data_IF_489113435653
#
_entry.id   IF_489113435653
#
_cell.length_a   1.000
_cell.length_b   1.000
_cell.length_c   1.000
_cell.angle_alpha   90.00
_cell.angle_beta   90.00
_cell.angle_gamma   90.00
#
_symmetry.space_group_name_H-M   'P 1'
#
loop_
_entity.id
_entity.type
_entity.pdbx_description
1 polymer ?
#
# COMPACT_ATOMS: atom_id res chain seq x y z
N UNK A 1 -28.13 -0.92 -8.85
CA UNK A 1 -27.09 -1.34 -7.93
C UNK A 1 -25.96 -0.29 -7.91
N UNK A 2 -25.87 0.51 -6.65
CA UNK A 2 -24.69 1.16 -6.27
C UNK A 2 -23.21 0.87 -7.44
N UNK A 3 -22.34 1.95 -7.29
CA UNK A 3 -21.32 1.53 -8.06
C UNK A 3 -20.80 0.75 -6.99
N UNK A 4 -19.59 -0.31 -6.96
CA UNK A 4 -18.65 -0.60 -5.49
C UNK A 4 -18.17 0.22 -4.87
N UNK A 5 -17.91 0.38 -3.60
CA UNK A 5 -16.99 1.52 -3.32
C UNK A 5 -15.94 1.64 -3.75
N UNK A 6 -15.40 2.54 -5.03
CA UNK A 6 -14.03 2.45 -5.04
C UNK A 6 -13.18 2.63 -4.19
N UNK A 7 -12.01 2.17 -3.97
CA UNK A 7 -11.00 2.28 -3.01
C UNK A 7 -10.97 3.90 -2.88
N UNK A 8 -10.78 3.90 -1.44
CA UNK A 8 -10.45 5.36 -1.15
C UNK A 8 -9.48 4.99 -0.01
N UNK A 9 -8.02 6.18 -0.77
CA UNK A 9 -7.30 6.06 0.72
C UNK A 9 -7.47 6.62 2.17
N UNK A 10 -6.88 6.39 2.83
CA UNK A 10 -7.02 6.51 4.25
C UNK A 10 -6.85 8.33 4.69
N UNK A 11 -7.01 9.23 5.27
CA UNK A 11 -6.33 10.65 5.92
C UNK A 11 -5.44 10.26 5.74
N UNK A 12 -4.13 9.49 6.52
CA UNK A 12 -3.28 9.53 6.55
C UNK A 12 -2.25 9.43 5.16
N UNK A 13 -2.94 8.46 4.67
CA UNK A 13 -2.01 7.94 3.47
C UNK A 13 -2.43 9.64 2.28
N UNK A 14 -3.86 10.27 2.63
CA UNK A 14 -4.00 11.92 1.84
C UNK A 14 -2.80 12.79 2.15
N UNK A 15 -2.93 13.09 3.38
CA UNK A 15 -2.23 13.78 4.46
C UNK A 15 -0.69 13.92 3.48
N UNK A 16 -0.26 12.50 3.55
CA UNK A 16 1.48 12.09 3.65
C UNK A 16 1.54 12.60 2.29
N UNK A 17 0.27 12.06 1.21
CA UNK A 17 0.11 12.21 -0.38
C UNK A 17 0.39 13.47 -1.23
N UNK A 18 -0.22 14.60 0.13
CA UNK A 18 -0.36 16.27 -0.15
C UNK A 18 1.29 16.79 0.11
N UNK A 19 2.49 16.34 0.88
CA UNK A 19 3.37 16.70 1.16
C UNK A 19 4.44 17.44 0.13
N UNK A 20 4.81 18.43 -0.34
CA UNK A 20 5.51 18.96 -1.06
C UNK A 20 6.85 18.40 -1.36
N UNK A 21 7.23 17.31 -2.68
CA UNK A 21 8.55 16.67 -3.21
C UNK A 21 8.86 18.31 -3.22
N UNK A 22 10.76 17.91 -3.14
CA UNK A 22 11.60 18.72 -3.48
C UNK A 22 13.28 17.67 -3.96
N UNK A 23 13.52 17.81 -5.16
CA UNK A 23 14.76 17.38 -5.48
C UNK A 23 16.35 18.03 -4.33
N UNK A 24 17.49 17.58 -4.17
CA UNK A 24 18.05 18.10 -4.13
C UNK A 24 18.64 19.57 -4.15
N UNK A 25 18.43 20.30 -5.57
CA UNK A 25 18.01 21.07 -6.18
C UNK A 25 17.16 22.16 -4.78
N UNK A 26 16.14 21.61 -4.57
CA UNK A 26 14.86 22.56 -3.93
C UNK A 26 13.82 22.57 -4.95
N UNK A 27 13.75 22.32 -5.92
CA UNK A 27 12.86 21.89 -7.19
C UNK A 27 11.68 20.99 -6.73
N UNK A 28 10.75 21.18 -7.05
CA UNK A 28 9.38 21.07 -6.53
C UNK A 28 9.28 19.39 -7.53
N UNK A 29 9.08 18.10 -7.09
CA UNK A 29 9.45 16.92 -7.68
C UNK A 29 7.50 16.85 -7.74
N UNK A 30 7.00 16.09 -8.96
CA UNK A 30 5.78 15.83 -9.25
C UNK A 30 5.32 14.66 -7.91
N UNK A 31 4.10 14.18 -7.43
CA UNK A 31 3.48 13.05 -6.58
C UNK A 31 3.32 11.62 -6.68
N UNK A 32 3.51 11.89 -8.32
CA UNK A 32 3.09 10.58 -9.02
C UNK A 32 3.75 9.23 -8.37
N UNK A 33 3.85 8.16 -8.35
CA UNK A 33 4.53 7.19 -7.76
C UNK A 33 5.52 6.76 -8.80
N UNK A 34 6.83 7.13 -8.72
CA UNK A 34 7.87 7.12 -9.74
C UNK A 34 9.23 6.40 -9.12
N UNK A 35 9.10 4.97 -8.84
CA UNK A 35 10.22 4.91 -8.00
C UNK A 35 11.96 4.71 -8.82
N UNK A 36 11.33 4.33 -10.26
CA UNK A 36 12.20 4.06 -11.20
C UNK A 36 13.14 5.53 -11.66
N UNK A 37 12.55 6.79 -11.23
CA UNK A 37 13.51 8.30 -11.45
C UNK A 37 13.98 8.49 -10.72
N UNK A 38 15.21 9.21 -11.16
CA UNK A 38 16.10 9.94 -10.42
C UNK A 38 15.72 10.63 -8.91
N UNK A 39 14.92 12.05 -9.80
CA UNK A 39 14.86 13.09 -8.85
C UNK A 39 13.28 12.90 -7.72
N UNK A 40 12.57 11.48 -7.87
CA UNK A 40 11.60 10.76 -7.55
C UNK A 40 12.33 10.33 -6.00
N UNK A 41 13.27 9.28 -6.42
CA UNK A 41 14.67 9.27 -5.31
C UNK A 41 15.24 9.78 -4.38
N UNK A 42 15.63 10.88 -5.38
CA UNK A 42 16.45 12.07 -4.26
C UNK A 42 15.16 13.12 -3.31
N UNK A 43 14.38 12.63 -4.10
CA UNK A 43 12.77 13.55 -3.03
C UNK A 43 12.53 12.38 -1.77
N UNK A 44 12.84 11.12 -1.97
CA UNK A 44 12.77 10.16 -0.80
C UNK A 44 13.66 10.13 0.06
N UNK A 45 14.88 10.49 -0.56
CA UNK A 45 16.67 10.68 0.48
C UNK A 45 16.31 12.13 0.92
N UNK A 46 15.97 13.25 0.28
CA UNK A 46 15.63 14.39 1.23
C UNK A 46 14.59 14.43 3.02
N UNK A 47 13.68 13.61 2.61
CA UNK A 47 12.81 13.31 4.03
C UNK A 47 13.90 12.64 4.63
N UNK A 48 14.68 11.41 4.41
CA UNK A 48 15.62 10.67 5.21
C UNK A 48 16.57 11.57 5.71
N UNK A 49 16.83 12.24 4.87
CA UNK A 49 18.12 13.60 5.30
C UNK A 49 18.02 14.38 6.00
N UNK A 50 16.30 15.01 5.92
CA UNK A 50 15.71 16.18 7.35
C UNK A 50 15.81 15.13 8.36
N UNK A 51 15.44 13.81 8.31
CA UNK A 51 15.81 13.16 9.83
C UNK A 51 16.80 12.92 10.07
N UNK A 52 18.19 12.58 9.18
CA UNK A 52 19.55 13.07 10.34
C UNK A 52 19.57 14.53 10.32
N UNK A 53 18.88 15.56 9.50
CA UNK A 53 19.68 16.52 10.57
C UNK A 53 19.16 16.62 11.50
N UNK A 54 17.35 16.50 12.09
CA UNK A 54 17.53 16.13 13.43
C UNK A 54 17.98 15.19 14.41
N UNK A 55 18.28 14.14 13.77
CA UNK A 55 19.60 13.52 14.42
C UNK A 55 20.68 14.20 14.94
N UNK A 56 21.45 15.10 13.97
CA UNK A 56 22.34 15.83 14.10
C UNK A 56 22.21 16.93 15.03
N UNK A 57 20.94 17.45 15.45
CA UNK A 57 20.41 18.92 16.32
C UNK A 57 20.41 17.97 17.54
N UNK A 58 19.98 16.92 17.65
CA UNK A 58 19.96 16.15 19.19
C UNK A 58 21.21 15.90 19.98
N UNK A 59 22.27 15.62 18.78
CA UNK A 59 23.60 14.90 18.89
C UNK A 59 24.16 16.08 19.72
N UNK A 60 24.11 17.51 19.01
CA UNK A 60 24.83 19.07 19.40
C UNK A 60 23.87 19.12 20.66
N UNK A 61 22.77 19.40 20.95
CA UNK A 61 22.18 19.66 21.96
C UNK A 61 22.45 18.64 23.34
N UNK A 62 22.62 17.72 23.35
CA UNK A 62 23.08 16.37 24.22
C UNK A 62 24.88 17.32 23.99
N UNK A 63 25.68 17.63 23.20
CA UNK A 63 26.90 17.71 23.18
C UNK A 63 27.37 19.42 24.09
N UNK A 64 26.17 20.53 23.94
CA UNK A 64 26.27 21.98 24.25
C UNK A 64 25.74 21.86 26.10
N UNK A 65 24.66 20.43 25.98
CA UNK A 65 24.24 19.85 27.60
C UNK A 65 25.32 19.21 28.06
N UNK A 66 25.83 18.40 28.24
CA UNK A 66 27.14 17.43 28.72
C UNK A 66 28.39 18.70 29.07
N UNK A 67 28.89 19.62 28.39
CA UNK A 67 29.77 20.76 28.25
C UNK A 67 29.53 21.86 29.43
N UNK A 68 28.10 22.13 29.01
CA UNK A 68 27.32 22.90 30.40
C UNK A 68 27.92 22.19 31.74
N UNK A 69 27.11 20.92 31.28
CA UNK A 69 27.54 20.46 33.03
C UNK A 69 28.56 20.04 33.86
N UNK A 70 29.38 19.47 32.89
CA UNK A 70 31.08 18.80 32.91
C UNK A 70 31.96 20.33 33.35
N UNK A 71 32.05 21.32 32.36
CA UNK A 71 32.66 22.78 32.29
C UNK A 71 32.30 23.51 33.02
N UNK A 72 31.31 24.26 33.06
CA UNK A 72 30.53 24.97 33.52
C UNK A 72 30.11 25.12 35.25
N UNK A 73 29.97 23.56 35.63
CA UNK A 73 29.91 24.18 37.33
C UNK A 73 30.29 24.90 38.18
N UNK A 74 29.80 26.12 38.57
CA UNK A 74 30.46 26.80 39.63
C UNK A 74 31.09 26.09 40.74
N UNK A 75 32.21 25.90 40.95
CA UNK A 75 33.12 25.64 42.43
C UNK A 75 32.17 26.17 43.29
N UNK A 76 31.62 25.04 44.30
CA UNK A 76 31.22 25.53 45.51
C UNK A 76 31.42 25.91 46.33
N UNK A 77 31.59 27.32 46.95
CA UNK A 77 32.41 28.08 47.60
C UNK A 77 33.01 27.13 49.03
N UNK A 78 33.87 26.95 49.72
CA UNK A 78 34.34 25.92 50.71
C UNK A 78 34.22 26.90 51.68
N UNK A 79 32.43 26.40 52.44
CA UNK A 79 31.89 26.54 53.54
C UNK A 79 30.54 26.92 53.69
N UNK A 80 30.00 26.95 52.40
CA UNK A 80 28.67 27.04 52.82
C UNK A 80 27.50 25.94 53.49
N UNK A 81 26.50 25.66 54.01
CA UNK A 81 26.14 25.05 54.88
C UNK A 81 24.54 25.17 54.01
N UNK A 82 24.28 25.44 53.06
CA UNK A 82 23.02 25.25 51.96
C UNK A 82 23.22 24.00 51.28
N UNK A 83 22.15 23.51 51.15
CA UNK A 83 21.82 22.41 50.07
C UNK A 83 22.33 23.15 48.85
N UNK A 84 22.62 22.46 48.13
CA UNK A 84 23.56 23.22 46.63
C UNK A 84 21.64 23.58 45.91
N UNK A 85 21.94 24.97 45.60
CA UNK A 85 20.45 25.42 45.00
C UNK A 85 20.40 24.41 43.42
N UNK A 86 21.32 23.68 43.15
CA UNK A 86 21.47 22.65 41.45
C UNK A 86 20.96 21.63 41.67
N UNK A 87 20.08 21.36 42.39
CA UNK A 87 19.39 20.02 41.64
C UNK A 87 18.08 20.05 41.10
N UNK A 88 17.46 21.37 41.32
CA UNK A 88 16.11 21.60 40.51
C UNK A 88 16.92 21.21 38.76
N UNK A 89 17.52 21.56 38.50
CA UNK A 89 17.79 22.03 37.29
C UNK A 89 17.59 20.37 36.54
N UNK A 90 19.06 19.28 36.79
CA UNK A 90 18.84 18.45 36.53
C UNK A 90 17.38 17.44 36.77
N UNK A 91 16.81 17.49 37.54
CA UNK A 91 15.62 16.77 38.17
C UNK A 91 14.45 17.47 36.75
N UNK A 92 14.60 18.75 36.19
CA UNK A 92 13.42 19.21 35.64
C UNK A 92 14.21 19.02 33.80
N UNK A 93 15.72 18.52 33.57
CA UNK A 93 15.77 18.49 32.66
C UNK A 93 15.53 16.64 32.07
N UNK A 94 15.75 15.55 33.41
CA UNK A 94 15.59 14.13 33.30
C UNK A 94 13.60 14.33 33.09
N UNK A 95 13.03 15.53 33.73
CA UNK A 95 11.77 15.41 33.52
C UNK A 95 10.92 15.52 32.33
N UNK A 96 12.13 16.71 31.41
CA UNK A 96 11.85 17.37 30.12
C UNK A 96 12.22 16.22 28.90
N UNK A 97 13.26 15.48 29.42
CA UNK A 97 13.67 14.34 28.48
C UNK A 97 13.03 13.38 28.52
N UNK A 98 12.01 12.33 29.72
CA UNK A 98 11.50 11.45 30.23
C UNK A 98 9.80 11.80 29.30
N UNK A 99 9.66 13.66 29.10
CA UNK A 99 8.20 13.55 28.71
C UNK A 99 8.57 13.71 26.95
N UNK A 100 9.62 13.71 26.21
CA UNK A 100 9.96 13.88 24.87
C UNK A 100 10.42 12.35 24.50
N UNK A 101 10.91 11.69 25.38
CA UNK A 101 11.12 10.49 25.19
C UNK A 101 9.57 9.56 24.96
N UNK A 102 9.11 9.66 26.39
CA UNK A 102 7.78 8.65 26.21
C UNK A 102 6.31 9.58 24.75
N UNK A 103 6.34 10.91 24.64
CA UNK A 103 6.10 11.29 23.14
C UNK A 103 6.36 10.41 22.01
N UNK A 104 7.96 10.60 21.77
CA UNK A 104 8.42 9.79 20.55
C UNK A 104 7.83 8.52 20.44
N UNK A 105 7.99 7.66 21.85
CA UNK A 105 7.56 6.45 21.57
C UNK A 105 6.11 6.11 21.41
N UNK A 106 5.27 6.75 22.32
CA UNK A 106 3.55 7.41 21.33
C UNK A 106 3.61 7.58 20.00
N UNK A 107 4.28 8.42 19.51
CA UNK A 107 4.34 8.86 17.80
C UNK A 107 4.81 7.44 17.07
N UNK A 108 5.81 7.00 17.69
CA UNK A 108 6.54 5.62 16.61
C UNK A 108 5.55 4.96 16.98
N UNK A 109 4.86 4.55 18.33
CA UNK A 109 3.17 3.43 18.13
C UNK A 109 2.48 3.56 17.02
N UNK A 110 1.93 5.04 17.42
CA UNK A 110 0.84 5.27 16.22
C UNK A 110 1.52 5.14 15.04
N UNK A 111 2.10 5.65 14.58
CA UNK A 111 2.64 5.96 12.93
C UNK A 111 2.98 4.54 12.70
N UNK A 112 4.04 3.60 13.02
CA UNK A 112 3.80 2.03 12.96
C UNK A 112 2.59 1.55 12.75
N UNK A 113 1.10 1.52 13.38
CA UNK A 113 0.22 1.46 13.22
C UNK A 113 -0.76 1.47 11.98
N UNK A 114 -0.36 2.81 11.85
CA UNK A 114 -1.28 3.62 10.41
C UNK A 114 -0.35 3.28 9.59
N UNK A 115 0.76 2.70 9.31
CA UNK A 115 1.37 2.23 8.40
C UNK A 115 1.46 0.94 7.91
N UNK A 116 1.03 0.09 9.17
CA UNK A 116 0.77 -1.51 9.02
C UNK A 116 -0.74 -1.56 8.54
N UNK A 117 -1.65 -0.44 8.69
CA UNK A 117 -3.42 -0.90 8.46
C UNK A 117 -3.21 -0.25 6.97
N UNK A 118 -2.38 1.17 6.31
CA UNK A 118 -2.09 1.21 5.13
C UNK A 118 -1.72 0.25 4.20
N UNK A 119 -0.68 -0.37 4.51
CA UNK A 119 -0.14 -2.09 3.78
C UNK A 119 -1.62 -2.81 3.76
N UNK A 120 -2.04 -3.35 4.77
CA UNK A 120 -3.17 -4.09 5.05
C UNK A 120 -4.27 -3.92 4.10
N UNK A 121 -4.48 -2.75 3.70
CA UNK A 121 -5.34 -1.84 2.75
C UNK A 121 -4.66 -2.26 1.91
N UNK A 122 -3.51 -2.02 1.08
CA UNK A 122 -3.05 -2.24 -0.11
C UNK A 122 -3.28 -3.94 -0.61
N UNK A 123 -2.45 -4.60 0.87
CA UNK A 123 -2.83 -6.02 0.18
C UNK A 123 -4.35 -6.86 0.02
N UNK A 124 -5.09 -5.89 0.65
CA UNK A 124 -6.24 -6.40 0.34
C UNK A 124 -6.55 -6.06 -1.35
N UNK A 125 -6.45 -4.15 -1.39
CA UNK A 125 -7.00 -4.48 -2.71
C UNK A 125 -6.28 -4.67 -4.19
N UNK A 126 -4.84 -5.48 -3.66
CA UNK A 126 -4.14 -6.35 -4.73
C UNK A 126 -4.61 -7.75 -4.70
N UNK A 127 -5.43 -8.13 -3.85
CA UNK A 127 -6.20 -9.39 -3.70
C UNK A 127 -7.64 -9.05 -4.60
N UNK A 128 -8.22 -7.98 -4.08
CA UNK A 128 -9.49 -7.60 -5.01
C UNK A 128 -9.49 -7.78 -6.52
N UNK A 129 -7.81 -7.03 -7.07
CA UNK A 129 -7.65 -7.00 -8.71
C UNK A 129 -7.74 -8.22 -9.08
N UNK A 130 -6.91 -9.43 -8.39
CA UNK A 130 -6.34 -10.64 -8.81
C UNK A 130 -7.91 -10.94 -9.19
N UNK A 131 -8.94 -11.25 -7.82
CA UNK A 131 -9.69 -11.42 -8.19
C UNK A 131 -10.74 -11.26 -9.35
N UNK A 132 -10.29 -10.22 -9.43
CA UNK A 132 -11.00 -9.31 -10.65
C UNK A 132 -11.30 -9.44 -12.25
N UNK A 133 -9.64 -9.94 -12.55
CA UNK A 133 -8.39 -10.12 -13.60
C UNK A 133 -9.10 -11.74 -13.61
N UNK A 134 -9.17 -12.67 -12.79
CA UNK A 134 -9.75 -13.47 -13.33
C UNK A 134 -11.09 -13.86 -13.36
N UNK A 135 -11.53 -12.89 -12.92
CA UNK A 135 -13.03 -13.09 -13.09
C UNK A 135 -13.08 -12.42 -14.73
N UNK A 136 -12.76 -11.94 -15.31
CA UNK A 136 -12.59 -11.27 -16.92
C UNK A 136 -12.30 -12.21 -17.14
N UNK A 137 -11.20 -12.98 -17.07
CA UNK A 137 -10.27 -13.75 -18.01
C UNK A 137 -11.25 -14.96 -18.10
N UNK A 138 -12.68 -15.67 -16.67
CA UNK A 138 -13.24 -16.68 -16.99
C UNK A 138 -14.84 -16.38 -17.78
N UNK A 139 -15.05 -15.06 -18.19
CA UNK A 139 -16.06 -14.17 -18.70
C UNK A 139 -15.63 -14.67 -20.08
N UNK A 140 -14.34 -14.26 -20.14
CA UNK A 140 -13.90 -14.24 -21.99
C UNK A 140 -14.07 -15.26 -22.22
N UNK A 141 -13.00 -16.27 -21.55
CA UNK A 141 -13.04 -17.62 -21.94
C UNK A 141 -14.55 -18.11 -22.28
N UNK A 142 -15.28 -17.90 -21.44
CA UNK A 142 -17.57 -18.23 -21.42
C UNK A 142 -17.74 -17.77 -22.64
N UNK A 143 -17.49 -16.40 -23.10
CA UNK A 143 -17.89 -15.55 -24.39
C UNK A 143 -17.38 -16.09 -25.74
N UNK A 144 -16.16 -16.33 -25.56
CA UNK A 144 -15.72 -17.06 -27.01
C UNK A 144 -16.08 -18.46 -27.10
N UNK A 145 -16.08 -19.26 -25.65
CA UNK A 145 -16.61 -21.07 -26.16
C UNK A 145 -18.52 -20.67 -26.61
N UNK A 146 -19.26 -20.02 -26.01
CA UNK A 146 -20.64 -19.90 -26.52
C UNK A 146 -20.74 -19.18 -27.83
N UNK A 147 -19.77 -18.14 -28.30
CA UNK A 147 -19.65 -17.40 -29.07
C UNK A 147 -19.40 -18.40 -30.75
N UNK A 148 -18.13 -19.22 -30.14
CA UNK A 148 -17.83 -20.44 -31.23
C UNK A 148 -18.84 -21.65 -31.02
N UNK A 149 -19.87 -22.02 -30.27
CA UNK A 149 -20.56 -22.68 -30.30
C UNK A 149 -21.73 -22.56 -30.93
N UNK A 150 -22.26 -21.31 -30.89
CA UNK A 150 -23.39 -20.65 -31.89
C UNK A 150 -23.02 -20.28 -33.07
N UNK A 151 -21.51 -20.07 -33.66
CA UNK A 151 -21.23 -19.99 -35.11
C UNK A 151 -21.32 -21.48 -35.54
N UNK A 152 -20.67 -22.66 -35.13
CA UNK A 152 -20.85 -23.98 -35.30
C UNK A 152 -22.09 -24.60 -35.05
N UNK A 153 -23.05 -24.48 -34.54
CA UNK A 153 -23.92 -25.14 -34.35
C UNK A 153 -25.58 -24.17 -34.90
N UNK A 154 -25.90 -23.37 -34.80
CA UNK A 154 -27.05 -22.71 -34.70
C UNK A 154 -26.95 -21.83 -36.25
N UNK A 155 -25.16 -21.01 -36.51
CA UNK A 155 -25.43 -20.69 -37.89
C UNK A 155 -25.22 -21.52 -39.11
N UNK A 156 -24.73 -22.80 -38.70
CA UNK A 156 -24.13 -23.79 -39.57
C UNK A 156 -26.24 -24.41 -40.20
N UNK A 157 -27.15 -24.81 -39.59
CA UNK A 157 -27.83 -25.21 -39.22
C UNK A 157 -29.01 -24.37 -40.03
N UNK A 158 -28.90 -22.74 -39.75
CA UNK A 158 -29.50 -21.88 -40.84
C UNK A 158 -29.13 -21.59 -41.91
N UNK A 159 -28.27 -22.15 -42.27
CA UNK A 159 -27.36 -21.63 -43.70
C UNK A 159 -27.76 -23.33 -44.16
N UNK A 160 -27.83 -24.43 -43.73
CA UNK A 160 -28.52 -25.84 -44.22
C UNK A 160 -30.10 -25.29 -44.77
N UNK A 161 -30.67 -25.02 -43.57
CA UNK A 161 -32.06 -24.08 -44.48
C UNK A 161 -32.22 -23.30 -44.94
N UNK A 162 -31.43 -22.22 -45.08
CA UNK A 162 -31.68 -20.75 -46.22
C UNK A 162 -31.05 -21.30 -47.34
N UNK A 163 -30.66 -22.50 -47.77
CA UNK A 163 -30.06 -22.55 -48.58
C UNK A 163 -30.91 -22.64 -50.12
N UNK A 164 -32.37 -22.01 -50.49
CA UNK A 164 -32.65 -21.83 -51.57
C UNK A 164 -32.94 -19.98 -51.73
N UNK A 165 -32.30 -19.33 -50.82
CA UNK A 165 -32.88 -17.72 -50.26
C UNK A 165 -31.26 -17.24 -50.41
N UNK A 166 -30.40 -17.03 -51.50
CA UNK A 166 -29.09 -16.67 -51.79
C UNK A 166 -28.81 -15.36 -50.87
N UNK A 167 -30.18 -14.27 -50.50
CA UNK A 167 -30.06 -13.45 -49.83
C UNK A 167 -29.50 -13.22 -48.07
N UNK A 168 -30.58 -14.48 -47.53
CA UNK A 168 -30.22 -14.66 -46.46
C UNK A 168 -28.80 -15.56 -46.00
N UNK A 169 -28.50 -16.11 -46.96
CA UNK A 169 -27.52 -17.38 -46.69
C UNK A 169 -26.10 -15.78 -46.71
N UNK A 170 -26.23 -14.90 -47.68
CA UNK A 170 -24.96 -13.80 -47.38
C UNK A 170 -25.35 -13.38 -45.93
N UNK A 171 -26.71 -13.02 -45.59
CA UNK A 171 -26.48 -12.24 -43.95
C UNK A 171 -26.04 -13.53 -43.35
N UNK A 172 -26.01 -14.83 -43.21
CA UNK A 172 -26.10 -15.39 -42.04
C UNK A 172 -24.17 -15.60 -42.43
N UNK A 173 -23.86 -15.94 -43.35
CA UNK A 173 -22.17 -15.73 -43.57
C UNK A 173 -21.77 -14.08 -43.00
N UNK A 174 -22.08 -13.36 -42.97
CA UNK A 174 -21.77 -11.91 -42.67
C UNK A 174 -21.83 -11.67 -41.36
N UNK A 175 -22.84 -12.44 -40.75
CA UNK A 175 -22.79 -12.68 -39.13
C UNK A 175 -22.06 -13.50 -38.53
N UNK A 176 -21.58 -14.41 -39.27
CA UNK A 176 -20.60 -15.63 -38.92
C UNK A 176 -19.14 -14.71 -38.74
N UNK A 177 -18.90 -14.21 -39.76
CA UNK A 177 -17.68 -13.34 -39.83
C UNK A 177 -17.37 -11.81 -38.79
N UNK A 178 -18.56 -11.65 -38.48
CA UNK A 178 -18.36 -10.42 -37.36
C UNK A 178 -18.03 -10.80 -35.79
N UNK A 179 -19.11 -12.49 -36.29
CA UNK A 179 -18.60 -13.09 -34.90
C UNK A 179 -17.25 -14.06 -34.18
N UNK A 180 -16.53 -14.32 -35.63
CA UNK A 180 -15.58 -14.74 -35.86
C UNK A 180 -14.34 -13.36 -35.26
N UNK A 181 -14.56 -12.73 -35.87
CA UNK A 181 -13.93 -10.99 -35.17
C UNK A 181 -14.12 -10.65 -34.18
N UNK A 182 -14.74 -10.65 -33.53
CA UNK A 182 -15.49 -10.82 -32.00
C UNK A 182 -14.84 -11.48 -30.86
N UNK A 183 -14.93 -12.58 -31.79
CA UNK A 183 -14.09 -14.07 -30.73
C UNK A 183 -12.05 -13.44 -30.90
N UNK A 184 -12.12 -12.86 -31.79
CA UNK A 184 -10.83 -12.75 -31.86
C UNK A 184 -10.50 -11.79 -31.03
N UNK A 185 -10.86 -10.85 -31.20
CA UNK A 185 -10.74 -9.55 -30.44
C UNK A 185 -11.20 -9.27 -28.72
N UNK A 186 -12.09 -10.33 -28.20
CA UNK A 186 -12.45 -10.62 -27.26
C UNK A 186 -11.15 -11.82 -26.34
N UNK A 187 -10.60 -12.80 -27.17
CA UNK A 187 -9.15 -13.34 -27.18
C UNK A 187 -7.89 -12.49 -26.85
N UNK A 188 -7.91 -11.62 -27.81
CA UNK A 188 -6.81 -10.87 -26.94
C UNK A 188 -7.12 -9.64 -25.76
N UNK A 189 -8.19 -9.49 -25.32
CA UNK A 189 -8.48 -8.71 -24.00
C UNK A 189 -7.90 -9.78 -23.00
N UNK A 190 -8.31 -11.36 -23.11
CA UNK A 190 -7.45 -12.07 -22.26
C UNK A 190 -6.17 -13.04 -21.82
N UNK A 191 -5.06 -11.29 -22.48
CA UNK A 191 -3.90 -11.19 -22.43
C UNK A 191 -3.61 -11.46 -21.13
N UNK A 192 -4.24 -11.08 -20.22
CA UNK A 192 -3.63 -11.47 -18.79
C UNK A 192 -3.08 -12.88 -18.12
N UNK A 193 -3.23 -14.13 -18.83
CA UNK A 193 -3.18 -15.40 -18.87
C UNK A 193 -1.29 -15.64 -18.82
N UNK A 194 -0.94 -14.91 -19.81
CA UNK A 194 0.79 -14.86 -19.83
C UNK A 194 1.55 -13.97 -19.22
N UNK A 195 1.30 -13.04 -18.26
CA UNK A 195 1.97 -11.80 -18.07
C UNK A 195 2.26 -12.61 -16.51
N UNK A 196 3.71 -12.63 -16.50
CA UNK A 196 4.40 -12.99 -14.98
C UNK A 196 3.92 -11.98 -13.61
N UNK A 197 2.91 -10.73 -14.03
CA UNK A 197 2.82 -9.90 -12.65
C UNK A 197 1.53 -10.54 -12.01
N UNK A 198 1.78 -11.12 -10.91
CA UNK A 198 0.99 -11.71 -10.18
C UNK A 198 0.65 -10.72 -9.16
N UNK A 199 -0.74 -9.77 -8.81
CA UNK A 199 -0.59 -9.14 -8.08
C UNK A 199 -0.80 -9.67 -6.20
N UNK A 200 -1.16 -10.97 -6.54
CA UNK A 200 -1.02 -11.87 -5.25
C UNK A 200 0.32 -11.93 -4.89
N UNK A 201 1.12 -12.23 -5.51
CA UNK A 201 2.83 -12.49 -4.98
C UNK A 201 3.50 -10.94 -4.55
N UNK A 202 2.75 -9.91 -5.15
CA UNK A 202 2.82 -8.93 -4.73
C UNK A 202 2.42 -8.09 -3.16
N UNK A 203 1.10 -9.02 -3.31
CA UNK A 203 0.30 -8.48 -2.13
C UNK A 203 0.93 -9.67 -0.89
N UNK A 204 1.66 -10.83 -1.23
CA UNK A 204 2.40 -11.77 0.06
C UNK A 204 3.95 -11.20 0.22
N UNK A 205 4.65 -10.72 -0.85
CA UNK A 205 5.95 -10.45 -0.20
C UNK A 205 5.47 -8.82 -0.13
N UNK A 206 4.91 -8.02 0.48
CA UNK A 206 5.01 -6.64 0.44
C UNK A 206 4.49 -7.13 2.16
N UNK A 207 3.31 -8.37 2.48
CA UNK A 207 2.89 -8.35 3.33
C UNK A 207 4.11 -9.04 4.64
N UNK A 208 4.59 -10.17 3.86
CA UNK A 208 6.23 -10.55 4.44
C UNK A 208 6.78 -9.44 4.76
N UNK A 209 7.54 -8.62 4.49
CA UNK A 209 8.24 -8.01 4.57
C UNK A 209 7.71 -6.77 5.62
N UNK A 210 6.60 -6.59 5.62
CA UNK A 210 5.47 -5.48 6.28
C UNK A 210 5.70 -6.08 7.95
N UNK A 211 5.57 -7.33 8.14
CA UNK A 211 5.98 -8.25 9.38
C UNK A 211 6.93 -8.18 10.06
N UNK A 212 8.34 -8.46 9.02
CA UNK A 212 9.57 -8.02 9.99
C UNK A 212 9.25 -6.23 10.30
N UNK A 213 9.14 -5.74 9.58
CA UNK A 213 8.93 -4.31 9.74
C UNK A 213 8.50 -3.78 11.37
N UNK A 214 7.39 -4.23 11.02
CA UNK A 214 6.48 -4.08 12.02
C UNK A 214 6.76 -4.33 13.63
N UNK A 215 7.24 -5.75 13.53
CA UNK A 215 8.03 -6.05 14.80
C UNK A 215 9.08 -5.42 14.65
N UNK A 216 10.29 -5.41 13.86
CA UNK A 216 11.19 -4.61 14.34
C UNK A 216 11.44 -3.11 14.88
N UNK A 217 9.94 -2.35 14.19
CA UNK A 217 9.95 -1.11 15.45
C UNK A 217 9.22 -1.00 16.48
N UNK A 218 8.37 -2.53 16.64
CA UNK A 218 7.96 -2.69 18.31
C UNK A 218 9.21 -3.10 18.95
N UNK A 219 9.53 -3.44 18.80
CA UNK A 219 11.06 -4.04 19.47
C UNK A 219 12.11 -2.65 19.66
N UNK A 220 11.59 -2.08 18.51
CA UNK A 220 13.19 -0.76 19.06
C UNK A 220 12.37 0.47 19.91
N UNK A 221 10.88 0.61 20.06
CA UNK A 221 10.31 1.03 20.87
C UNK A 221 10.35 0.71 22.31
N UNK A 222 10.57 -0.62 22.27
CA UNK A 222 10.59 -1.39 23.49
C UNK A 222 11.83 -1.55 24.19
N UNK A 223 12.63 -1.33 23.50
CA UNK A 223 14.25 -1.05 23.85
C UNK A 223 14.19 0.46 24.46
N UNK A 224 14.11 1.83 23.86
CA UNK A 224 13.94 2.68 24.11
C UNK A 224 12.89 2.94 25.49
N UNK A 225 11.76 2.45 25.65
CA UNK A 225 11.48 2.29 27.11
C UNK A 225 12.18 1.53 27.68
N UNK A 226 13.02 0.38 27.81
CA UNK A 226 13.35 -0.18 29.03
C UNK A 226 14.87 0.78 29.33
N UNK A 227 15.22 1.04 27.89
CA UNK A 227 16.33 2.29 28.39
C UNK A 227 16.13 3.43 29.00
N UNK A 228 15.11 3.76 29.11
CA UNK A 228 14.13 5.52 29.96
C UNK A 228 13.95 4.36 31.29
N UNK A 229 13.54 3.66 31.53
CA UNK A 229 13.10 2.68 32.78
C UNK A 229 14.33 2.55 33.57
N UNK A 230 15.36 2.21 33.03
CA UNK A 230 16.86 1.25 33.62
C UNK A 230 17.72 3.03 33.86
N UNK A 231 17.67 4.07 32.62
CA UNK A 231 18.12 5.20 33.35
C UNK A 231 17.41 5.90 34.58
N UNK A 232 16.07 6.13 34.42
CA UNK A 232 15.49 6.23 35.83
C UNK A 232 15.69 5.55 37.09
N UNK A 233 16.05 3.95 37.08
CA UNK A 233 16.37 2.98 37.96
C UNK A 233 17.89 3.64 38.42
N UNK A 234 18.63 3.66 37.69
CA UNK A 234 20.15 4.04 37.22
C UNK A 234 19.95 5.75 38.19
N UNK A 235 19.28 6.76 38.52
CA UNK A 235 19.24 7.95 38.98
C UNK A 235 18.48 7.94 40.72
N UNK A 236 17.52 6.70 40.13
CA UNK A 236 17.03 6.74 41.60
C UNK A 236 17.76 6.16 42.41
N UNK A 237 18.44 5.00 42.08
CA UNK A 237 19.74 3.96 43.21
C UNK A 237 20.80 4.88 43.26
N UNK A 238 21.31 6.30 42.99
CA UNK A 238 22.61 6.46 42.77
C UNK A 238 23.46 5.54 42.22
N UNK A 239 23.50 5.06 41.30
CA UNK A 239 23.91 3.86 40.72
C UNK A 239 24.78 4.24 39.44
N UNK A 240 26.40 5.08 39.50
CA UNK A 240 27.62 5.38 37.83
C UNK A 240 27.29 4.79 37.36
N UNK A 241 27.38 2.77 37.72
CA UNK A 241 27.70 2.17 36.77
C UNK A 241 26.22 2.11 35.76
N UNK A 242 25.56 2.14 36.45
CA UNK A 242 24.15 2.00 35.32
C UNK A 242 23.78 2.63 35.22
N UNK A 243 23.91 4.13 35.23
CA UNK A 243 23.88 5.43 34.52
C UNK A 243 24.74 5.37 33.25
N UNK A 244 25.95 4.81 33.36
CA UNK A 244 26.59 5.20 32.40
C UNK A 244 26.67 4.40 31.27
N UNK A 245 26.17 3.30 31.33
CA UNK A 245 25.70 1.78 30.81
C UNK A 245 24.24 2.58 29.55
N UNK A 246 23.52 2.81 30.52
CA UNK A 246 22.41 3.13 30.06
C UNK A 246 22.57 4.54 29.01
N UNK A 247 23.16 5.62 29.61
CA UNK A 247 23.45 6.75 28.52
C UNK A 247 24.18 6.27 27.34
N UNK A 248 24.93 5.27 27.33
CA UNK A 248 25.78 4.73 25.85
C UNK A 248 24.65 3.89 25.34
N UNK A 249 23.62 3.19 25.81
CA UNK A 249 22.44 2.71 25.06
C UNK A 249 21.73 3.59 24.77
N UNK A 250 21.04 4.80 25.56
CA UNK A 250 20.36 5.68 25.19
C UNK A 250 21.06 6.50 23.78
N UNK A 251 22.42 7.00 23.81
CA UNK A 251 23.06 7.29 22.88
C UNK A 251 22.41 5.91 21.35
N UNK A 252 22.96 4.74 21.53
CA UNK A 252 22.78 3.82 20.08
C UNK A 252 21.33 4.08 19.90
N UNK A 253 20.26 3.65 20.99
CA UNK A 253 19.03 3.68 20.45
C UNK A 253 18.63 5.20 19.94
N UNK A 254 18.96 6.28 20.54
CA UNK A 254 18.95 7.76 19.74
C UNK A 254 18.93 7.52 18.30
N UNK A 255 20.37 6.57 18.33
CA UNK A 255 20.69 7.16 16.55
C UNK A 255 19.84 5.72 15.52
N UNK A 256 19.39 4.88 16.19
CA UNK A 256 18.72 3.72 15.50
C UNK A 256 17.00 4.34 15.75
N UNK A 257 16.67 5.18 16.08
CA UNK A 257 15.05 5.99 16.16
C UNK A 257 14.92 6.90 15.14
N UNK A 258 16.17 7.70 14.90
CA UNK A 258 15.99 8.95 14.35
C UNK A 258 16.47 7.90 12.58
N UNK A 259 17.10 7.26 12.57
CA UNK A 259 17.55 6.52 11.44
C UNK A 259 16.21 5.77 10.77
N UNK A 260 15.87 5.42 11.69
CA UNK A 260 14.09 4.15 11.90
C UNK A 260 13.37 5.25 10.99
N UNK A 261 13.49 6.20 11.99
CA UNK A 261 11.90 7.56 11.64
C UNK A 261 12.17 7.89 9.86
N UNK A 262 13.89 8.23 9.46
CA UNK A 262 13.82 8.28 8.00
C UNK A 262 13.21 7.60 7.58
N UNK A 263 14.03 6.48 7.54
CA UNK A 263 13.27 5.23 6.55
C UNK A 263 12.05 5.11 6.69
N UNK A 264 11.53 4.86 7.59
CA UNK A 264 9.54 4.92 7.88
C UNK A 264 9.37 5.99 7.40
N UNK A 265 9.32 7.20 7.09
CA UNK A 265 8.88 8.67 6.92
C UNK A 265 8.83 8.17 4.95
N UNK A 266 10.25 7.90 4.28
CA UNK A 266 10.13 8.05 3.25
C UNK A 266 9.29 6.83 2.60
N UNK A 267 9.52 5.41 3.48
CA UNK A 267 8.97 4.43 3.05
C UNK A 267 7.05 4.96 3.11
N UNK A 268 6.56 5.11 4.18
CA UNK A 268 5.08 5.75 4.32
C UNK A 268 4.88 6.99 3.26
N UNK A 269 5.63 8.20 2.64
CA UNK A 269 5.87 8.68 1.90
C UNK A 269 5.40 8.34 0.42
N UNK A 270 6.30 7.04 0.16
CA UNK A 270 6.22 6.37 -1.26
C UNK A 270 5.00 5.88 -1.16
N UNK A 271 5.25 4.82 0.20
CA UNK A 271 3.72 3.92 -0.05
C UNK A 271 2.25 4.86 -0.57
N UNK A 272 2.11 6.26 0.11
CA UNK A 272 1.16 6.86 0.17
C UNK A 272 0.88 8.06 -1.37
N UNK A 273 2.07 8.04 -2.13
CA UNK A 273 1.73 8.12 -3.81
C UNK A 273 1.33 6.84 -3.84
N UNK A 274 1.82 6.00 -3.99
CA UNK A 274 1.27 4.76 -4.94
C UNK A 274 -0.14 4.71 -4.64
N UNK A 275 -0.70 4.34 -3.11
CA UNK A 275 -1.80 4.34 -2.79
C UNK A 275 -2.47 5.06 -3.43
N UNK A 276 -2.18 6.17 -3.48
CA UNK A 276 -3.10 7.86 -4.25
C UNK A 276 -3.17 7.91 -5.63
N UNK A 277 -2.05 7.78 -6.32
CA UNK A 277 -1.64 8.22 -7.77
C UNK A 277 -0.50 6.78 -8.95
N UNK A 278 -1.15 5.90 -8.50
CA UNK A 278 -0.55 4.67 -9.24
C UNK A 278 -0.72 4.61 -10.94
N UNK A 279 -1.67 5.20 -11.23
CA UNK A 279 -1.82 5.03 -13.06
C UNK A 279 -0.47 4.33 -13.77
N UNK A 280 0.17 5.82 -13.67
CA UNK A 280 1.27 5.92 -14.25
C UNK A 280 2.65 5.09 -14.21
N UNK A 281 2.47 4.77 -13.18
CA UNK A 281 3.80 3.71 -12.74
C UNK A 281 2.58 2.08 -13.45
N UNK A 282 1.75 1.55 -12.48
CA UNK A 282 0.86 0.17 -13.39
C UNK A 282 0.70 0.33 -15.04
N UNK A 283 0.75 1.49 -15.81
CA UNK A 283 0.36 1.64 -17.37
C UNK A 283 1.98 1.02 -17.77
N UNK A 284 3.04 1.67 -17.05
CA UNK A 284 4.19 1.61 -17.59
C UNK A 284 4.69 -0.04 -17.54
N UNK A 285 4.53 -0.41 -16.23
CA UNK A 285 4.91 -1.77 -15.87
C UNK A 285 3.90 -2.67 -17.17
N UNK A 286 2.82 -2.71 -17.40
CA UNK A 286 2.26 -3.57 -18.17
C UNK A 286 2.39 -3.27 -19.54
N UNK A 287 2.50 -2.00 -19.80
CA UNK A 287 3.38 -2.47 -20.90
C UNK A 287 4.64 -2.67 -21.49
N UNK A 288 5.36 -2.83 -20.57
CA UNK A 288 6.65 -3.53 -20.67
C UNK A 288 6.68 -5.16 -20.83
N UNK A 289 5.31 -5.55 -19.81
CA UNK A 289 5.31 -6.77 -19.85
C UNK A 289 4.51 -7.77 -20.73
N UNK A 290 3.66 -6.95 -21.55
CA UNK A 290 2.88 -7.04 -21.79
C UNK A 290 3.05 -6.40 -23.84
N UNK A 291 3.75 -5.97 -24.10
CA UNK A 291 4.59 -5.26 -25.60
C UNK A 291 2.74 -4.55 -25.93
N UNK A 292 2.46 -4.32 -25.22
CA UNK A 292 0.86 -3.42 -25.93
C UNK A 292 1.05 -2.08 -26.55
N UNK A 293 2.22 -1.74 -26.14
CA UNK A 293 2.76 -0.41 -26.98
C UNK A 293 3.28 -0.33 -28.16
N UNK A 294 3.89 -1.99 -28.31
CA UNK A 294 4.62 -1.62 -29.53
C UNK A 294 3.90 -1.92 -30.75
N UNK A 295 2.58 -2.44 -30.79
CA UNK A 295 1.79 -2.82 -31.19
C UNK A 295 0.44 -1.89 -32.39
N UNK A 296 0.46 -0.84 -31.49
CA UNK A 296 -0.54 0.47 -31.28
C UNK A 296 -0.27 1.10 -32.18
N UNK A 297 1.09 1.25 -32.40
CA UNK A 297 1.56 2.30 -33.39
C UNK A 297 1.99 1.87 -35.04
N UNK A 298 1.59 0.56 -35.17
CA UNK A 298 1.93 -0.08 -35.97
C UNK A 298 0.88 0.13 -37.22
N UNK A 299 -0.24 0.57 -36.98
CA UNK A 299 -1.01 0.88 -38.06
C UNK A 299 -0.87 1.91 -39.15
N UNK A 300 -0.47 1.33 -40.33
CA UNK A 300 -0.13 2.13 -41.56
C UNK A 300 -1.18 2.93 -42.16
N UNK A 301 -1.44 4.35 -41.36
CA UNK A 301 -2.11 5.35 -42.30
C UNK A 301 -2.18 4.89 -43.66
N UNK A 302 -2.96 4.08 -44.38
CA UNK A 302 -3.12 3.81 -45.61
C UNK A 302 -4.33 4.50 -46.48
N UNK A 303 -2.96 6.04 -46.91
CA UNK A 303 -4.11 6.56 -47.77
C UNK A 303 -4.30 5.84 -49.29
N UNK A 304 -5.92 6.48 -49.44
CA UNK A 304 -5.90 5.29 -51.24
C UNK A 304 -7.58 6.03 -51.02
N UNK A 305 -7.46 7.10 -51.93
CA UNK A 305 -8.99 7.65 -52.73
C UNK A 305 -9.50 6.44 -53.28
N UNK A 306 -11.37 6.24 -52.76
CA UNK A 306 -11.81 6.09 -54.09
C UNK A 306 -13.29 6.26 -54.23
N UNK A 307 -14.20 6.36 -54.24
CA UNK A 307 -15.26 7.32 -54.42
C UNK A 307 -16.50 6.82 -54.29
N UNK A 308 -17.43 7.90 -53.60
CA UNK A 308 -18.63 8.22 -52.71
C UNK A 308 -20.14 8.00 -54.02
N UNK A 309 -20.89 6.50 -53.32
CA UNK A 309 -21.79 6.79 -54.64
C UNK A 309 -22.65 7.50 -54.21
N UNK A 310 -23.55 8.33 -54.72
CA UNK A 310 -24.54 9.15 -54.54
C UNK A 310 -26.31 8.91 -53.65
N UNK A 311 -25.97 9.59 -52.74
CA UNK A 311 -28.13 9.77 -51.89
C UNK A 311 -28.80 9.58 -52.91
N UNK A 312 -29.33 8.29 -52.59
CA UNK A 312 -30.70 8.28 -53.31
C UNK A 312 -31.86 8.10 -51.70
N UNK A 313 -32.31 8.79 -51.92
CA UNK A 313 -33.85 8.55 -50.86
C UNK A 313 -34.66 7.67 -51.01
N UNK A 314 -34.96 6.97 -49.86
CA UNK A 314 -35.74 6.24 -49.44
C UNK A 314 -35.81 5.52 -48.04
N UNK A 315 -36.40 5.42 -47.76
CA UNK A 315 -36.80 5.35 -46.12
C UNK A 315 -36.59 4.16 -45.62
N UNK A 316 -36.09 3.85 -44.55
CA UNK A 316 -36.95 3.61 -43.15
C UNK A 316 -35.98 3.00 -41.98
N UNK A 317 -36.21 3.57 -40.84
CA UNK A 317 -35.82 3.50 -39.59
C UNK A 317 -36.18 2.35 -38.96
N UNK A 318 -35.07 2.13 -38.65
CA UNK A 318 -35.14 0.84 -37.60
C UNK A 318 -35.27 1.18 -36.36
N UNK A 319 -36.05 0.91 -35.36
CA UNK A 319 -36.31 0.81 -34.11
C UNK A 319 -35.47 0.10 -32.97
N UNK A 320 -35.33 0.60 -31.73
CA UNK A 320 -33.99 0.26 -31.20
C UNK A 320 -34.54 -1.06 -30.39
N UNK A 321 -33.26 -2.13 -30.29
CA UNK A 321 -33.57 -3.65 -30.01
C UNK A 321 -33.92 -3.52 -28.60
N UNK A 322 -34.54 -4.33 -28.20
CA UNK A 322 -35.15 -4.59 -26.35
C UNK A 322 -33.91 -4.93 -25.80
N UNK A 323 -33.23 -4.42 -24.46
CA UNK A 323 -32.40 -5.20 -23.69
C UNK A 323 -32.60 -6.14 -23.02
N UNK A 324 -32.43 -7.80 -23.41
CA UNK A 324 -33.17 -8.60 -22.56
C UNK A 324 -32.67 -8.48 -21.21
N UNK A 325 -33.54 -8.25 -20.04
CA UNK A 325 -33.48 -9.05 -18.92
C UNK A 325 -33.51 -9.62 -18.77
N UNK A 326 -32.43 -10.53 -18.22
CA UNK A 326 -32.21 -11.65 -18.01
C UNK A 326 -31.06 -12.32 -17.15
N UNK A 327 -30.93 -11.65 -16.12
CA UNK A 327 -29.64 -12.17 -15.15
C UNK A 327 -29.72 -11.90 -14.00
N UNK A 328 -30.75 -12.68 -13.29
CA UNK A 328 -31.80 -12.06 -11.82
C UNK A 328 -32.03 -14.45 -11.38
N UNK A 329 -31.04 -14.88 -11.48
CA UNK A 329 -31.15 -16.25 -10.68
C UNK A 329 -29.84 -16.94 -10.62
N UNK A 330 -28.72 -16.36 -9.69
CA UNK A 330 -28.21 -17.18 -9.26
C UNK A 330 -27.46 -15.91 -7.78
N UNK A 331 -27.91 -15.54 -6.93
CA UNK A 331 -27.81 -15.02 -5.68
C UNK A 331 -29.55 -15.11 -4.69
N UNK A 332 -29.44 -16.03 -4.43
CA UNK A 332 -30.15 -16.58 -2.96
C UNK A 332 -29.23 -16.65 -1.58
N UNK A 333 -29.54 -15.29 -0.84
CA UNK A 333 -29.03 -15.77 0.44
C UNK A 333 -29.18 -14.54 1.43
N UNK A 334 -30.53 -14.41 2.04
CA UNK A 334 -30.93 -13.01 2.69
C UNK A 334 -29.93 -12.91 3.37
N UNK A 335 -29.67 -11.30 3.73
CA UNK A 335 -29.27 -10.41 4.86
C UNK A 335 -29.87 -8.72 5.26
N UNK A 336 -31.41 -8.72 5.73
CA UNK A 336 -31.50 -8.05 6.14
C UNK A 336 -30.87 -7.06 6.91
N UNK A 337 -30.15 -6.26 6.98
CA UNK A 337 -29.57 -6.02 8.55
C UNK A 337 -29.63 -4.35 8.85
N UNK A 338 -30.54 -3.43 9.64
CA UNK A 338 -31.13 -3.23 10.15
C UNK A 338 -30.22 -1.90 10.52
N UNK A 339 -29.93 -0.57 10.40
CA UNK A 339 -29.24 0.61 10.29
C UNK A 339 -29.80 0.95 11.60
N UNK A 340 -29.86 0.73 12.47
CA UNK A 340 -29.71 1.86 14.34
C UNK A 340 -28.70 0.68 15.33
N UNK A 341 -27.71 1.28 15.50
CA UNK A 341 -27.32 1.71 17.02
C UNK A 341 -25.35 1.24 16.82
N UNK A 342 -24.92 2.56 16.84
CA UNK A 342 -23.52 2.07 17.47
C UNK A 342 -23.72 2.17 18.49
N UNK A 343 -22.54 1.70 19.79
CA UNK A 343 -22.23 2.82 20.46
C UNK A 343 -20.46 2.53 20.41
N UNK A 344 -19.83 3.39 20.64
CA UNK A 344 -18.60 3.51 20.94
C UNK A 344 -17.71 2.30 22.20
N UNK A 345 -16.51 1.88 21.87
CA UNK A 345 -15.75 1.85 22.92
C UNK A 345 -14.26 1.31 22.41
N UNK A 346 -12.73 1.25 22.64
CA UNK A 346 -12.38 0.60 22.56
C UNK A 346 -11.81 -0.26 23.95
N UNK A 347 -11.48 -1.37 23.46
CA UNK A 347 -11.61 -2.80 23.74
C UNK A 347 -10.36 -3.70 23.56
N UNK A 348 -9.12 -3.99 24.71
CA UNK A 348 -8.11 -4.94 24.59
C UNK A 348 -8.80 -5.80 23.65
N UNK A 349 -8.65 -6.42 22.02
CA UNK A 349 -7.98 -7.78 21.96
C UNK A 349 -6.91 -8.93 22.50
N UNK A 350 -7.63 -9.59 23.69
CA UNK A 350 -5.99 -11.08 24.43
C UNK A 350 -6.31 -11.69 23.34
N UNK A 351 -4.93 -11.53 22.91
CA UNK A 351 -4.28 -12.78 21.98
C UNK A 351 -4.57 -14.52 23.33
N UNK A 352 -5.38 -15.11 22.44
CA UNK A 352 -5.92 -16.84 22.85
C UNK A 352 -4.65 -17.36 22.01
N UNK A 353 -3.78 -17.80 23.18
CA UNK A 353 -2.57 -18.94 22.56
C UNK A 353 -2.60 -20.23 22.56
N UNK A 354 -2.74 -21.33 21.89
CA UNK A 354 -3.40 -22.34 22.15
C UNK A 354 -2.42 -23.73 23.09
N UNK A 355 -1.89 -23.42 24.10
CA UNK A 355 -1.28 -24.51 24.61
C UNK A 355 -1.93 -26.08 24.77
N UNK A 356 -1.35 -26.75 24.23
CA UNK A 356 -1.29 -28.38 24.35
C UNK A 356 -0.08 -28.77 23.80
N UNK A 357 1.14 -29.39 24.36
CA UNK A 357 1.22 -30.19 25.68
C UNK A 357 2.03 -31.61 25.31
N UNK A 358 2.64 -31.22 25.61
CA UNK A 358 3.85 -32.97 25.31
C UNK A 358 4.99 -32.85 26.84
N UNK A 359 5.17 -34.14 27.50
CA UNK A 359 6.55 -33.90 28.63
C UNK A 359 5.43 -33.79 30.10
N UNK A 360 5.02 -35.01 30.08
CA UNK A 360 5.01 -35.57 31.72
C UNK A 360 6.09 -37.03 31.51
N UNK A 361 7.34 -37.30 32.32
CA UNK A 361 7.55 -38.44 32.41
C UNK A 361 6.77 -38.88 33.66
N UNK A 362 6.94 -40.24 34.03
CA UNK A 362 6.47 -41.05 35.32
C UNK A 362 7.78 -41.32 36.13
N UNK A 363 8.00 -40.74 37.18
CA UNK A 363 8.79 -41.80 38.08
C UNK A 363 8.16 -42.77 38.78
N UNK A 364 8.35 -44.22 39.07
CA UNK A 364 7.63 -44.87 39.42
C UNK A 364 9.08 -45.67 40.15
N UNK A 365 8.96 -46.48 41.30
CA UNK A 365 9.30 -47.65 41.53
C UNK A 365 8.35 -48.48 42.76
N UNK A 366 7.79 -49.53 41.92
CA UNK A 366 7.72 -50.94 42.98
C UNK A 366 6.79 -51.55 42.60
#
# INVERSE_FOLDING_TARGET
MGTPPGYRPSAWVHLLHQLPRADFQLRPVPSGFAPQEQEYQQALLLVVALAGLGLGLSLIFIAVYLIRFCCCRPPEPPGAKSPPPGGGCVTWSCIAALLVGCTGIGIGFYGNSETSDGVSQLSSALLHANHTLTAIDHLVLEMVERLDEAVRTELTTLEEVLTQRTELVAATRGARRQAEAVAQQLQGLAFWQEVPLSPVQVAEDVSFVEEYRWLAYVLLLLLELLVCLFTLLGLAKQSKWLVIVMTVMSLLVLVLSWGSMGLEAATAVGLSDFCSSPDTYILNLTREETGLGSEADSVPASSGQHPLPAAGAGARSCPPVPFCSGASAVLGGDAECDRRKLPPVGGTAALSWPAQGLWRSPAGPV
#
